data_IF_813155967696
#
_entry.id   IF_813155967696
#
_cell.length_a   1.000
_cell.length_b   1.000
_cell.length_c   1.000
_cell.angle_alpha   90.00
_cell.angle_beta   90.00
_cell.angle_gamma   90.00
#
_symmetry.space_group_name_H-M   'P 1'
#
loop_
_entity.id
_entity.type
_entity.pdbx_description
1 polymer ?
#
# COMPACT_ATOMS: atom_id res chain seq x y z
N UNK A 1 29.99 8.60 10.75
CA UNK A 1 28.98 7.38 10.18
C UNK A 1 27.94 8.27 9.34
N UNK A 2 27.91 7.61 7.97
CA UNK A 2 26.95 7.97 6.74
C UNK A 2 25.86 7.37 6.84
N UNK A 3 24.51 7.77 7.60
CA UNK A 3 23.17 7.25 7.84
C UNK A 3 22.46 7.42 6.15
N UNK A 4 22.78 6.94 5.32
CA UNK A 4 22.33 6.63 4.26
C UNK A 4 20.65 6.43 4.54
N UNK A 5 20.05 7.89 4.99
CA UNK A 5 18.43 7.39 5.33
C UNK A 5 17.87 6.71 3.99
N UNK A 6 16.91 5.46 4.13
CA UNK A 6 16.23 5.07 3.35
C UNK A 6 15.13 5.77 2.84
N UNK A 7 15.37 6.74 2.19
CA UNK A 7 13.93 7.52 2.04
C UNK A 7 12.41 6.60 1.41
N UNK A 8 13.04 5.88 1.15
CA UNK A 8 11.62 4.65 0.95
C UNK A 8 11.05 4.54 2.14
N UNK A 9 11.97 4.12 3.36
CA UNK A 9 11.33 3.42 4.72
C UNK A 9 10.53 4.66 5.59
N UNK A 10 10.97 5.65 5.26
CA UNK A 10 11.03 7.39 5.76
C UNK A 10 9.55 7.89 4.67
N UNK A 11 9.80 7.41 3.43
CA UNK A 11 7.82 7.89 2.62
C UNK A 11 6.49 6.74 3.66
N UNK A 12 7.39 5.77 3.47
CA UNK A 12 6.24 4.57 4.10
C UNK A 12 5.90 4.62 5.30
N UNK A 13 6.78 4.95 6.60
CA UNK A 13 6.37 5.71 7.23
C UNK A 13 5.50 6.65 7.57
N UNK A 14 5.67 7.87 6.86
CA UNK A 14 4.89 9.20 6.41
C UNK A 14 3.31 8.82 5.99
N UNK A 15 3.29 7.73 5.25
CA UNK A 15 2.22 7.51 4.82
C UNK A 15 1.39 6.63 6.18
N UNK A 16 2.04 6.13 6.76
CA UNK A 16 1.58 5.02 7.97
C UNK A 16 0.68 6.02 8.85
N UNK A 17 1.44 6.97 9.33
CA UNK A 17 1.14 8.10 9.88
C UNK A 17 0.01 9.10 9.47
N UNK A 18 -0.09 9.85 8.57
CA UNK A 18 -0.98 10.12 7.45
C UNK A 18 -2.42 9.59 7.49
N UNK A 19 -2.40 7.75 7.60
CA UNK A 19 -2.63 7.08 6.93
C UNK A 19 -4.07 7.07 9.20
N UNK A 20 -3.13 7.15 10.02
CA UNK A 20 -3.54 7.19 11.27
C UNK A 20 -4.23 8.99 11.46
N UNK A 21 -3.64 9.48 10.93
CA UNK A 21 -4.70 10.96 11.04
C UNK A 21 -6.05 11.27 10.16
N UNK A 22 -6.13 10.17 8.92
CA UNK A 22 -7.15 9.99 8.38
C UNK A 22 -7.49 9.29 8.95
N UNK A 23 -8.05 8.20 9.82
CA UNK A 23 -8.83 7.10 10.79
C UNK A 23 -9.33 7.64 11.46
N UNK A 24 -8.49 8.55 12.73
CA UNK A 24 -9.23 9.43 13.72
C UNK A 24 -9.67 10.30 13.66
N UNK A 25 -9.37 11.32 12.35
CA UNK A 25 -10.19 12.62 11.94
C UNK A 25 -11.72 12.01 11.44
N UNK A 26 -11.71 11.14 10.66
CA UNK A 26 -12.64 10.43 9.68
C UNK A 26 -13.21 9.57 11.22
N UNK A 27 -13.13 9.37 11.66
CA UNK A 27 -14.02 8.21 13.33
C UNK A 27 -14.85 9.55 14.03
N UNK A 28 -13.34 11.14 14.32
CA UNK A 28 -13.89 12.33 15.09
C UNK A 28 -15.32 12.46 14.57
N UNK A 29 -15.41 12.80 12.80
CA UNK A 29 -16.30 13.53 12.37
C UNK A 29 -17.91 12.68 12.11
N UNK A 30 -17.75 11.29 11.67
CA UNK A 30 -18.43 10.10 11.13
C UNK A 30 -18.97 10.03 12.94
N UNK A 31 -18.20 9.75 14.22
CA UNK A 31 -18.89 8.69 15.25
C UNK A 31 -18.56 9.22 16.25
N UNK A 32 -19.12 9.04 17.85
CA UNK A 32 -19.11 9.60 19.02
C UNK A 32 -17.80 9.46 19.15
N UNK A 33 -16.91 9.97 19.93
CA UNK A 33 -15.31 9.82 20.05
C UNK A 33 -15.37 8.51 21.09
N UNK A 34 -16.07 7.52 21.26
CA UNK A 34 -16.77 6.35 22.17
C UNK A 34 -15.45 5.38 20.72
N UNK A 35 -15.85 5.47 19.60
CA UNK A 35 -15.37 4.51 18.32
C UNK A 35 -14.11 4.69 17.85
N UNK A 36 -13.53 5.98 18.43
CA UNK A 36 -11.57 6.05 17.88
C UNK A 36 -10.94 4.62 18.09
N UNK A 37 -11.65 3.78 19.03
CA UNK A 37 -10.90 2.87 19.35
C UNK A 37 -10.66 1.99 18.22
N UNK A 38 -12.04 1.76 17.16
CA UNK A 38 -12.69 1.32 15.96
C UNK A 38 -11.45 1.95 15.04
N UNK A 39 -11.59 3.02 14.77
CA UNK A 39 -10.58 3.67 13.93
C UNK A 39 -9.02 3.58 13.84
N UNK A 40 -8.50 3.16 14.99
CA UNK A 40 -7.14 2.86 15.27
C UNK A 40 -6.83 0.94 15.04
N UNK A 41 -7.93 0.04 15.26
CA UNK A 41 -7.94 -1.13 14.54
C UNK A 41 -8.15 -0.84 13.12
N UNK A 42 -8.89 -0.49 12.80
CA UNK A 42 -8.53 -0.19 11.09
C UNK A 42 -7.60 0.37 10.48
N UNK A 43 -6.84 1.51 11.23
CA UNK A 43 -5.41 1.39 11.00
C UNK A 43 -4.79 0.60 10.99
N UNK A 44 -4.12 -0.18 12.20
CA UNK A 44 -3.58 -1.41 12.12
C UNK A 44 -3.93 -2.41 11.00
N UNK A 45 -5.23 -3.03 11.26
CA UNK A 45 -5.15 -3.49 10.10
C UNK A 45 -4.42 -2.97 8.55
N UNK A 46 -5.01 -1.71 8.43
CA UNK A 46 -4.26 -1.46 6.98
C UNK A 46 -2.53 -1.54 6.78
N UNK A 47 -2.02 -1.23 8.53
CA UNK A 47 -0.43 -1.71 8.19
C UNK A 47 -0.03 -2.76 7.72
N UNK A 48 -0.98 -4.00 7.70
CA UNK A 48 -0.63 -5.41 6.91
C UNK A 48 -0.29 -4.89 5.88
N UNK A 49 -1.52 -4.34 4.94
CA UNK A 49 -1.20 -4.27 3.70
C UNK A 49 -0.08 -3.06 3.01
N UNK A 50 -0.37 -2.18 3.75
CA UNK A 50 1.10 -0.94 3.75
C UNK A 50 2.46 -1.53 3.70
N UNK A 51 3.01 -2.71 4.35
CA UNK A 51 3.60 -3.17 4.78
C UNK A 51 4.37 -4.76 3.69
N UNK A 52 3.21 -5.47 3.46
CA UNK A 52 3.26 -6.78 2.86
C UNK A 52 4.07 -6.76 1.75
N UNK A 53 3.89 -5.94 1.02
CA UNK A 53 4.48 -6.18 -0.54
C UNK A 53 6.37 -5.86 -0.17
N UNK A 54 6.69 -5.35 0.64
CA UNK A 54 7.96 -5.04 0.62
C UNK A 54 8.37 -6.38 1.73
N UNK A 55 7.59 -6.58 2.19
CA UNK A 55 7.65 -8.38 2.84
C UNK A 55 8.20 -9.87 2.13
N UNK A 56 6.99 -9.59 0.70
CA UNK A 56 7.00 -10.41 0.05
C UNK A 56 7.48 -10.05 -1.79
N UNK A 57 8.33 -8.92 -1.50
CA UNK A 57 9.31 -8.74 -2.32
C UNK A 57 10.43 -9.95 -2.56
N UNK A 58 10.80 -10.30 -4.20
CA UNK A 58 11.08 -11.45 -3.84
C UNK A 58 13.09 -11.23 -3.48
N UNK A 59 13.35 -12.11 -3.03
CA UNK A 59 15.17 -12.00 -3.20
C UNK A 59 15.61 -11.67 -4.25
N UNK A 60 16.34 -10.56 -5.12
CA UNK A 60 16.75 -10.36 -6.11
C UNK A 60 15.72 -9.14 -7.04
N UNK A 61 14.93 -8.54 -6.64
CA UNK A 61 14.15 -7.67 -6.95
C UNK A 61 14.84 -6.25 -7.65
N UNK A 62 15.19 -5.70 -8.64
CA UNK A 62 15.90 -4.77 -9.07
C UNK A 62 15.33 -3.68 -7.75
N UNK A 63 16.38 -2.46 -7.87
CA UNK A 63 15.67 -1.05 -7.10
C UNK A 63 14.28 -0.25 -7.70
N UNK A 64 14.25 -0.60 -8.64
CA UNK A 64 13.10 -0.05 -9.47
C UNK A 64 11.76 -1.33 -8.78
N UNK A 65 12.15 -2.04 -8.82
CA UNK A 65 10.68 -3.26 -8.58
C UNK A 65 11.08 -3.07 -6.45
N UNK A 66 11.35 -3.09 -6.06
CA UNK A 66 11.40 -2.43 -4.87
C UNK A 66 10.36 -1.38 -4.36
N UNK A 67 11.13 -0.61 -4.89
CA UNK A 67 10.09 1.11 -5.22
C UNK A 67 8.87 0.94 -5.53
N UNK A 68 8.30 0.43 -6.94
CA UNK A 68 6.99 -0.19 -7.20
C UNK A 68 6.09 -0.74 -6.38
N UNK A 69 6.94 -1.95 -5.82
CA UNK A 69 6.60 -2.58 -4.60
C UNK A 69 5.60 -1.90 -3.66
N UNK A 70 7.07 -0.92 -2.93
CA UNK A 70 6.48 -0.18 -1.87
C UNK A 70 5.24 0.90 -2.27
N UNK A 71 5.32 1.26 -3.10
CA UNK A 71 3.94 2.00 -3.72
C UNK A 71 2.63 1.06 -3.87
N UNK A 72 2.77 0.34 -4.46
CA UNK A 72 2.13 -0.50 -4.23
C UNK A 72 1.03 -1.28 -2.84
N UNK A 73 2.49 -1.16 -2.28
CA UNK A 73 1.72 -1.58 -0.57
C UNK A 73 1.55 -0.33 0.01
N UNK A 74 1.51 0.95 -0.25
CA UNK A 74 1.14 1.76 0.22
C UNK A 74 -0.38 2.37 0.02
N UNK A 75 -0.42 2.24 -2.29
CA UNK A 75 -1.86 2.17 -1.73
C UNK A 75 -2.71 1.19 -1.86
N UNK A 76 -2.56 0.20 -1.61
CA UNK A 76 -3.16 -1.26 -1.22
C UNK A 76 -3.87 -0.66 0.19
N UNK A 77 -2.50 -0.29 1.47
CA UNK A 77 -3.46 0.28 2.70
C UNK A 77 -4.18 1.34 2.84
N UNK A 78 -3.97 2.65 2.21
CA UNK A 78 -5.00 3.23 1.59
C UNK A 78 -6.29 2.42 0.86
N UNK A 79 -6.48 1.57 -0.10
CA UNK A 79 -7.59 0.96 -0.61
C UNK A 79 -8.11 0.66 0.66
N UNK A 80 -7.43 -0.43 1.25
CA UNK A 80 -8.29 -0.99 2.33
C UNK A 80 -8.99 -0.02 3.57
N UNK A 81 -8.00 0.86 4.01
CA UNK A 81 -8.55 1.79 4.49
C UNK A 81 -10.03 2.16 4.36
N UNK A 82 -9.91 3.19 3.04
CA UNK A 82 -11.01 3.56 2.50
C UNK A 82 -12.09 2.96 2.71
N UNK A 83 -12.04 1.67 2.03
CA UNK A 83 -13.23 0.55 2.09
C UNK A 83 -14.04 0.42 3.45
N UNK A 84 -12.81 0.55 4.43
CA UNK A 84 -13.44 -0.06 5.69
C UNK A 84 -13.90 0.84 6.28
N UNK A 85 -13.71 2.08 6.09
CA UNK A 85 -14.00 3.40 6.64
C UNK A 85 -15.61 3.72 6.14
N UNK A 86 -15.73 3.28 4.57
CA UNK A 86 -16.66 3.29 4.35
C UNK A 86 -17.85 2.49 4.67
N UNK A 87 -17.35 1.38 4.97
CA UNK A 87 -18.75 0.01 5.23
C UNK A 87 -18.92 0.47 6.95
N UNK A 88 -18.03 1.10 7.76
CA UNK A 88 -18.15 1.18 8.91
C UNK A 88 -19.03 2.46 9.43
N UNK A 89 -19.21 3.49 8.64
CA UNK A 89 -19.62 4.55 8.04
C UNK A 89 -21.03 4.54 7.52
N UNK A 90 -21.12 3.63 6.60
CA UNK A 90 -22.39 3.12 5.86
C UNK A 90 -22.47 4.14 4.77
N UNK A 91 -21.20 4.74 4.47
CA UNK A 91 -20.94 6.09 3.79
C UNK A 91 -20.72 5.33 2.24
N UNK A 92 -21.72 5.64 1.37
CA UNK A 92 -21.39 5.31 -0.05
C UNK A 92 -20.28 5.58 -0.76
N UNK A 93 -20.18 7.10 -0.43
CA UNK A 93 -18.83 7.68 -1.20
C UNK A 93 -17.19 7.07 -0.81
N UNK A 94 -17.16 6.96 0.10
CA UNK A 94 -16.40 6.13 0.70
C UNK A 94 -16.07 4.87 -0.10
N UNK A 95 -17.42 4.08 0.18
CA UNK A 95 -17.50 2.52 -0.31
C UNK A 95 -16.87 2.76 -2.26
N UNK A 96 -17.64 3.55 -2.87
CA UNK A 96 -16.57 4.18 -3.74
C UNK A 96 -15.79 4.34 -4.33
N UNK A 97 -15.10 5.03 -3.14
CA UNK A 97 -13.52 5.29 -3.42
C UNK A 97 -13.00 4.31 -3.15
N UNK A 98 -13.21 3.08 -2.25
CA UNK A 98 -12.58 2.04 -1.91
C UNK A 98 -12.47 0.86 -2.76
N UNK A 99 -13.43 0.77 -3.40
CA UNK A 99 -13.35 0.11 -4.63
C UNK A 99 -12.77 0.21 -5.83
N UNK A 100 -12.49 1.92 -6.17
CA UNK A 100 -12.02 2.41 -7.28
C UNK A 100 -10.66 2.45 -6.78
N UNK A 101 -9.80 2.60 -5.66
CA UNK A 101 -8.79 2.19 -5.15
C UNK A 101 -8.54 1.15 -5.73
N UNK A 102 -9.11 -0.09 -4.85
CA UNK A 102 -8.83 -1.72 -5.14
C UNK A 102 -8.94 -2.21 -6.95
N UNK A 103 -9.56 -0.94 -7.36
CA UNK A 103 -9.11 -1.99 -8.82
C UNK A 103 -8.15 -1.20 -9.75
N UNK A 104 -8.01 0.09 -9.11
CA UNK A 104 -6.25 0.75 -9.30
C UNK A 104 -5.49 0.05 -9.04
N UNK A 105 -5.18 -0.67 -8.14
CA UNK A 105 -4.58 -1.28 -7.18
C UNK A 105 -4.59 -2.85 -7.89
N UNK A 106 -5.16 -3.77 -8.03
CA UNK A 106 -5.14 -4.71 -9.17
C UNK A 106 -4.73 -4.76 -10.37
N UNK A 107 -4.97 -3.71 -11.23
CA UNK A 107 -4.43 -3.19 -12.60
C UNK A 107 -3.07 -2.48 -12.81
N UNK A 108 -2.57 -1.95 -11.36
CA UNK A 108 -0.60 -2.05 -11.16
C UNK A 108 -0.03 -3.30 -10.90
N UNK A 109 -0.74 -3.78 -9.81
CA UNK A 109 -0.19 -5.10 -9.45
C UNK A 109 0.28 -6.02 -10.67
N UNK A 110 -0.68 -5.99 -11.26
CA UNK A 110 -1.24 -7.03 -12.72
C UNK A 110 0.08 -6.43 -13.35
N UNK A 111 -0.13 -5.30 -13.72
CA UNK A 111 0.92 -4.59 -15.04
C UNK A 111 2.67 -4.83 -14.47
N UNK A 112 2.71 -4.60 -13.19
CA UNK A 112 3.93 -4.44 -12.39
C UNK A 112 4.67 -6.36 -12.75
N UNK A 113 3.52 -7.30 -12.36
CA UNK A 113 3.68 -8.65 -12.48
C UNK A 113 4.84 -8.91 -13.88
N UNK A 114 3.60 -7.93 -14.87
CA UNK A 114 4.13 -8.89 -16.37
C UNK A 114 5.44 -8.04 -16.64
N UNK A 115 5.59 -6.72 -16.63
CA UNK A 115 6.93 -6.15 -16.21
C UNK A 115 7.74 -6.82 -16.18
N UNK A 116 7.99 -7.76 -15.13
CA UNK A 116 9.04 -8.36 -14.56
C UNK A 116 9.26 -9.47 -14.81
N UNK A 117 7.91 -10.22 -15.01
CA UNK A 117 8.28 -11.57 -15.52
C UNK A 117 9.01 -11.01 -17.44
N UNK A 118 8.68 -10.19 -18.23
CA UNK A 118 9.59 -9.93 -19.14
C UNK A 118 10.88 -9.76 -19.25
N UNK A 119 11.23 -8.94 -17.91
CA UNK A 119 12.43 -8.60 -17.51
C UNK A 119 13.36 -9.71 -17.11
N UNK A 120 12.85 -10.83 -16.53
CA UNK A 120 13.57 -12.11 -16.25
C UNK A 120 14.04 -12.74 -17.67
N UNK A 121 13.03 -12.52 -18.26
CA UNK A 121 13.06 -13.36 -19.50
C UNK A 121 13.96 -12.96 -20.25
N UNK A 122 14.31 -11.69 -20.68
CA UNK A 122 15.52 -11.43 -21.22
C UNK A 122 16.93 -11.18 -20.29
N UNK A 123 16.62 -11.16 -19.55
CA UNK A 123 18.04 -11.78 -18.65
C UNK A 123 18.17 -12.98 -18.78
N UNK A 124 17.59 -13.38 -18.58
CA UNK A 124 18.21 -14.55 -19.06
C UNK A 124 18.57 -15.47 -20.33
N UNK A 125 17.90 -14.18 -21.49
CA UNK A 125 18.44 -14.77 -22.95
C UNK A 125 19.89 -14.21 -23.52
N UNK A 126 20.07 -13.26 -22.69
CA UNK A 126 21.68 -12.26 -22.61
C UNK A 126 22.48 -13.13 -21.91
N UNK A 127 22.33 -13.91 -21.12
CA UNK A 127 23.30 -14.54 -20.15
C UNK A 127 23.22 -16.31 -20.95
N UNK A 128 22.97 -16.67 -22.30
CA UNK A 128 23.03 -17.85 -22.79
C UNK A 128 23.36 -17.21 -23.74
N UNK A 129 22.90 -15.84 -24.43
CA UNK A 129 24.39 -16.02 -25.51
C UNK A 129 25.68 -15.21 -25.31
N UNK A 130 26.58 -15.63 -24.18
CA UNK A 130 27.37 -15.20 -23.83
C UNK A 130 28.24 -16.88 -23.27
#
# INVERSE_FOLDING_TARGET
MNLKFDTRRVIQHANAAIMLGVCISSFICFFPFYYIKIGIILWVSSLIFAYCPDLFTFPGASKEGIEDATKIAIASGWSWMTLMIGLVAKNTLFMILGVLFLVVFFVFSFIGSRREKKRKIRTSRQVQSR
#
